data_IF_360722017149
#
_entry.id   IF_360722017149
#
_cell.length_a   1.000
_cell.length_b   1.000
_cell.length_c   1.000
_cell.angle_alpha   90.00
_cell.angle_beta   90.00
_cell.angle_gamma   90.00
#
_symmetry.space_group_name_H-M   'P 1'
#
loop_
_entity.id
_entity.type
_entity.pdbx_description
1 polymer ?
#
# COMPACT_ATOMS: atom_id res chain seq x y z
N UNK A 1 -13.66 15.28 16.40
CA UNK A 1 -12.95 15.76 15.30
C UNK A 1 -12.70 14.04 14.71
N UNK A 2 -13.19 13.07 13.83
CA UNK A 2 -12.36 11.95 13.42
C UNK A 2 -11.35 12.11 12.67
N UNK A 3 -10.24 11.58 13.25
CA UNK A 3 -8.83 11.53 12.29
C UNK A 3 -9.25 11.17 10.55
N UNK A 4 -8.07 11.96 9.62
CA UNK A 4 -8.52 11.82 8.29
C UNK A 4 -7.90 10.87 8.04
N UNK A 5 -7.28 10.11 9.02
CA UNK A 5 -6.10 9.11 8.56
C UNK A 5 -6.44 7.74 9.79
N UNK A 6 -6.07 6.39 9.57
CA UNK A 6 -5.72 5.48 10.97
C UNK A 6 -4.06 4.84 11.00
N UNK A 7 -3.87 4.49 12.07
CA UNK A 7 -2.33 3.74 12.25
C UNK A 7 -2.28 2.51 11.87
N UNK A 8 -1.20 1.97 11.38
CA UNK A 8 -0.52 0.66 10.77
C UNK A 8 -1.28 0.11 11.90
N UNK A 9 -0.37 0.33 12.91
CA UNK A 9 -0.50 -0.47 14.32
C UNK A 9 -1.50 -0.50 14.74
N UNK A 10 -2.84 0.39 14.85
CA UNK A 10 -3.75 -0.32 14.98
C UNK A 10 -4.40 -1.01 13.67
N UNK A 11 -4.14 -1.19 12.49
CA UNK A 11 -4.88 -1.97 11.17
C UNK A 11 -3.97 -3.40 12.54
N UNK A 12 -3.16 -3.63 12.51
CA UNK A 12 -1.91 -4.83 12.75
C UNK A 12 -2.79 -5.37 13.99
N UNK A 13 -3.51 -4.54 15.10
CA UNK A 13 -3.91 -5.21 16.30
C UNK A 13 -5.50 -5.98 16.12
N UNK A 14 -5.89 -4.86 14.86
CA UNK A 14 -7.65 -6.12 14.24
C UNK A 14 -6.98 -7.71 14.49
N UNK A 15 -8.03 -8.23 14.44
CA UNK A 15 -8.26 -9.65 13.97
C UNK A 15 -8.83 -9.41 12.57
N UNK A 16 -8.10 -11.26 12.14
CA UNK A 16 -8.27 -10.94 10.27
C UNK A 16 -9.33 -10.87 9.93
N UNK A 17 -10.44 -11.49 10.42
CA UNK A 17 -11.97 -11.31 10.33
C UNK A 17 -12.43 -9.99 9.90
N UNK A 18 -11.60 -9.04 11.11
CA UNK A 18 -11.67 -7.73 11.13
C UNK A 18 -11.70 -6.95 9.91
N UNK A 19 -10.53 -7.29 8.93
CA UNK A 19 -9.37 -6.69 8.35
C UNK A 19 -10.41 -6.81 6.78
N UNK A 20 -10.54 -8.14 6.55
CA UNK A 20 -11.40 -8.60 5.46
C UNK A 20 -12.50 -7.82 4.73
N UNK A 21 -12.07 -7.25 3.59
CA UNK A 21 -12.56 -6.49 2.42
C UNK A 21 -13.18 -4.92 2.96
N UNK A 22 -12.25 -4.43 4.19
CA UNK A 22 -11.96 -3.26 4.66
C UNK A 22 -10.85 -2.45 3.79
N UNK A 23 -11.17 -1.04 3.87
CA UNK A 23 -10.11 -0.09 3.20
C UNK A 23 -9.82 0.55 4.49
N UNK A 24 -8.30 0.96 3.93
CA UNK A 24 -7.66 1.72 5.34
C UNK A 24 -7.18 2.73 4.69
N UNK A 25 -7.04 4.19 4.82
CA UNK A 25 -6.67 5.55 4.80
C UNK A 25 -5.77 6.03 5.82
N UNK A 26 -3.99 5.86 5.72
CA UNK A 26 -2.75 5.92 5.98
C UNK A 26 -2.38 6.86 5.72
N UNK A 27 -1.55 7.66 6.29
CA UNK A 27 -0.40 8.79 6.03
C UNK A 27 0.89 8.02 6.41
N UNK A 28 1.36 8.09 5.64
CA UNK A 28 2.62 6.85 5.70
C UNK A 28 3.57 7.47 4.59
N UNK A 29 5.18 6.36 4.38
CA UNK A 29 5.94 6.75 3.40
C UNK A 29 6.36 5.58 3.02
N UNK A 30 6.82 5.26 1.59
CA UNK A 30 7.47 4.23 1.39
C UNK A 30 9.08 3.84 2.34
N UNK A 31 9.05 2.63 2.90
CA UNK A 31 9.82 2.75 2.97
C UNK A 31 11.59 1.89 2.71
N UNK A 32 10.71 1.07 1.32
CA UNK A 32 11.85 0.02 0.97
C UNK A 32 11.41 -0.73 -0.05
N UNK A 33 11.79 -0.78 -1.03
CA UNK A 33 11.10 -1.95 -2.34
C UNK A 33 11.43 -2.88 -2.14
N UNK A 34 10.44 -3.88 -2.37
CA UNK A 34 10.78 -5.63 -2.05
C UNK A 34 11.14 -6.01 -3.28
N UNK A 35 10.77 -5.55 -4.62
CA UNK A 35 10.62 -6.19 -5.90
C UNK A 35 10.99 -5.00 -6.85
N UNK A 36 11.60 -5.43 -8.17
CA UNK A 36 12.02 -4.17 -9.05
C UNK A 36 10.45 -3.95 -9.48
N UNK A 37 10.26 -2.46 -10.70
CA UNK A 37 8.92 -3.13 -10.90
C UNK A 37 9.09 -3.54 -12.36
N UNK A 38 8.03 -4.43 -12.50
CA UNK A 38 7.66 -5.65 -13.48
C UNK A 38 6.71 -5.15 -14.34
N UNK A 39 6.84 -5.11 -15.69
CA UNK A 39 5.89 -5.33 -16.39
C UNK A 39 5.09 -6.52 -16.99
N UNK A 40 3.75 -6.63 -17.13
CA UNK A 40 3.32 -7.83 -18.20
C UNK A 40 2.73 -7.19 -18.97
N UNK A 41 1.75 -8.15 -19.73
CA UNK A 41 1.24 -7.66 -20.94
C UNK A 41 -0.34 -6.66 -20.74
N UNK A 42 -0.49 -6.94 -19.05
CA UNK A 42 -2.04 -6.52 -18.65
C UNK A 42 -1.83 -5.43 -17.21
N UNK A 43 -0.35 -5.47 -16.31
CA UNK A 43 -0.40 -4.65 -14.91
C UNK A 43 1.46 -4.34 -14.96
N UNK A 44 1.39 -3.37 -14.09
CA UNK A 44 2.71 -2.83 -13.47
C UNK A 44 2.61 -3.44 -12.14
N UNK A 45 3.87 -3.79 -11.60
CA UNK A 45 4.00 -5.03 -10.08
C UNK A 45 4.98 -4.28 -9.38
N UNK A 46 4.33 -3.50 -8.39
CA UNK A 46 5.84 -2.96 -7.85
C UNK A 46 5.21 -3.77 -5.76
N UNK A 47 6.35 -4.10 -5.20
CA UNK A 47 6.33 -4.69 -3.74
C UNK A 47 7.11 -3.92 -3.12
N UNK A 48 6.30 -3.05 -1.94
CA UNK A 48 7.23 -2.19 -0.89
C UNK A 48 6.41 -2.27 0.55
N UNK A 49 7.23 -1.95 1.26
CA UNK A 49 6.75 -1.54 2.59
C UNK A 49 7.10 -0.16 2.88
N UNK A 50 5.91 0.15 3.28
CA UNK A 50 5.46 1.35 4.04
C UNK A 50 5.46 1.04 5.57
N UNK A 51 5.58 2.69 5.95
CA UNK A 51 5.47 2.85 7.26
C UNK A 51 4.76 4.21 7.62
N UNK A 52 4.38 4.34 8.76
CA UNK A 52 3.81 5.71 9.25
C UNK A 52 3.94 6.14 10.52
N UNK A 53 4.87 5.77 11.09
CA UNK A 53 5.95 5.71 12.27
C UNK A 53 5.37 5.17 13.61
N UNK A 54 4.18 4.00 12.89
CA UNK A 54 3.57 3.56 14.10
C UNK A 54 4.20 1.81 14.14
N UNK A 55 4.31 2.02 12.61
CA UNK A 55 3.77 0.05 11.99
C UNK A 55 4.74 0.32 10.75
N UNK A 56 5.14 -1.33 10.60
CA UNK A 56 5.57 -1.31 8.88
C UNK A 56 4.17 -2.13 8.09
N UNK A 57 4.03 -1.97 6.88
CA UNK A 57 3.37 -3.12 6.58
C UNK A 57 3.86 -3.32 4.77
N UNK A 58 3.71 -4.39 4.25
CA UNK A 58 4.32 -4.73 2.65
C UNK A 58 2.84 -4.84 2.31
N UNK A 59 3.30 -4.17 1.11
CA UNK A 59 2.08 -3.91 -0.04
C UNK A 59 2.26 -4.26 -1.48
N UNK A 60 1.38 -4.40 -2.24
CA UNK A 60 1.39 -4.41 -3.28
C UNK A 60 0.61 -3.12 -4.11
N UNK A 61 1.67 -2.27 -4.69
CA UNK A 61 0.50 -0.99 -5.84
C UNK A 61 0.18 -1.63 -6.66
N UNK A 62 -0.95 -0.89 -6.86
CA UNK A 62 -1.95 -0.98 -7.84
C UNK A 62 -1.84 -0.35 -9.24
N UNK A 63 -1.45 -1.34 -10.29
CA UNK A 63 -1.55 -0.89 -11.87
C UNK A 63 -1.83 0.42 -12.34
N UNK A 64 -3.05 0.72 -11.70
CA UNK A 64 -3.58 2.62 -12.11
C UNK A 64 -2.20 3.41 -11.76
N UNK A 65 -2.09 3.22 -9.94
CA UNK A 65 -1.39 4.30 -9.06
C UNK A 65 0.04 4.28 -10.27
N UNK A 66 0.71 3.09 -10.85
CA UNK A 66 1.87 3.09 -11.53
C UNK A 66 1.92 3.83 -12.86
N UNK A 67 0.56 3.14 -13.58
CA UNK A 67 0.46 3.91 -14.87
C UNK A 67 0.32 5.24 -14.49
N UNK A 68 0.17 5.97 -13.91
CA UNK A 68 -0.11 7.83 -13.70
C UNK A 68 1.13 8.09 -13.16
N UNK A 69 2.00 7.38 -12.42
CA UNK A 69 3.15 7.86 -11.82
C UNK A 69 4.15 7.77 -13.07
N UNK A 70 4.36 6.35 -13.88
CA UNK A 70 5.33 6.32 -14.96
C UNK A 70 4.71 7.39 -16.27
N UNK A 71 3.61 7.50 -16.75
CA UNK A 71 2.90 8.59 -17.49
C UNK A 71 2.48 7.32 -18.85
N UNK A 72 2.85 6.04 -18.20
CA UNK A 72 1.90 4.89 -19.30
C UNK A 72 1.72 3.94 -18.71
N UNK A 73 0.23 3.10 -19.61
CA UNK A 73 -0.57 2.12 -19.16
C UNK A 73 0.35 0.47 -20.32
N UNK A 74 0.60 -0.40 -19.44
CA UNK A 74 1.16 -1.50 -20.30
C UNK A 74 0.40 -1.79 -21.20
#
# INVERSE_FOLDING_TARGET
SSEPYVYIKQIQDLSEQSKVGRVFKVKGQILKLLSKLLVSKEAWTLKCTIVDGTGCLDVDFTSDVLSKLVGFTP
#
